data_IF_969847330017
#
_entry.id   IF_969847330017
#
_cell.length_a   1.000
_cell.length_b   1.000
_cell.length_c   1.000
_cell.angle_alpha   90.00
_cell.angle_beta   90.00
_cell.angle_gamma   90.00
#
_symmetry.space_group_name_H-M   'P 1'
#
loop_
_entity.id
_entity.type
_entity.pdbx_description
1 polymer ?
#
# COMPACT_ATOMS: atom_id res chain seq x y z
N UNK A 1 -2.14 8.65 6.12
CA UNK A 1 -3.01 9.18 6.01
C UNK A 1 -4.13 8.04 5.15
N UNK A 2 -2.98 6.77 4.89
CA UNK A 2 -4.31 5.22 4.37
C UNK A 2 -4.71 4.65 5.04
N UNK A 3 -4.23 5.11 6.72
CA UNK A 3 -5.23 4.35 7.64
C UNK A 3 -6.76 4.45 7.65
N UNK A 4 -7.30 3.04 7.80
CA UNK A 4 -8.80 3.14 7.61
C UNK A 4 -9.01 3.32 6.16
N UNK A 5 -8.39 3.84 5.17
CA UNK A 5 -8.73 3.17 3.70
C UNK A 5 -8.78 1.77 3.51
N UNK A 6 -9.84 1.53 2.66
CA UNK A 6 -9.46 -0.18 1.93
C UNK A 6 -8.46 0.07 0.85
N UNK A 7 -7.55 -0.97 0.93
CA UNK A 7 -6.68 -1.30 -0.24
C UNK A 7 -7.35 -0.94 -2.00
N UNK A 8 -8.65 -1.40 -1.89
CA UNK A 8 -9.44 -1.01 -3.03
C UNK A 8 -9.38 0.69 -3.36
N UNK A 9 -9.42 1.14 -2.23
CA UNK A 9 -9.76 2.77 -2.79
C UNK A 9 -8.39 3.61 -3.23
N UNK A 10 -7.21 2.76 -2.99
CA UNK A 10 -5.79 3.06 -2.92
C UNK A 10 -5.59 3.09 -4.85
N UNK A 11 -5.70 3.56 -5.31
CA UNK A 11 -4.80 3.52 -6.64
C UNK A 11 -3.59 3.31 -6.72
N UNK A 12 -2.72 2.79 -7.06
CA UNK A 12 -1.24 2.27 -7.59
C UNK A 12 -0.83 2.38 -8.59
N UNK A 13 0.24 2.96 -9.06
CA UNK A 13 0.92 3.67 -10.37
C UNK A 13 0.67 1.95 -10.96
N UNK A 14 0.96 2.12 -12.55
CA UNK A 14 0.72 0.77 -13.94
C UNK A 14 1.93 -0.36 -13.53
N UNK A 15 2.30 0.05 -13.03
CA UNK A 15 3.91 -0.42 -12.91
C UNK A 15 3.91 -0.68 -11.09
N UNK A 16 3.11 -0.99 -10.48
CA UNK A 16 2.95 -1.29 -9.33
C UNK A 16 2.05 -2.32 -8.68
N UNK A 17 2.82 -3.20 -7.48
CA UNK A 17 1.53 -3.92 -7.38
C UNK A 17 1.88 -4.25 -5.41
N UNK A 18 0.54 -4.00 -4.66
CA UNK A 18 0.49 -4.14 -3.85
C UNK A 18 0.48 -6.18 -3.24
N UNK A 19 1.91 -6.45 -2.56
CA UNK A 19 2.22 -8.06 -2.95
C UNK A 19 1.83 -8.50 -1.71
N UNK A 20 2.20 -7.81 -0.49
CA UNK A 20 1.45 -8.22 0.71
C UNK A 20 1.57 -6.71 2.23
N UNK A 21 0.90 -7.40 2.84
CA UNK A 21 0.95 -6.35 4.24
C UNK A 21 1.38 -7.18 5.35
N UNK A 22 2.47 -6.88 5.97
CA UNK A 22 2.96 -7.61 7.16
C UNK A 22 2.37 -6.73 8.79
N UNK A 23 1.67 -7.59 9.13
CA UNK A 23 0.76 -6.89 10.23
C UNK A 23 0.80 -7.66 11.97
N UNK A 24 1.63 -7.01 12.77
CA UNK A 24 1.75 -7.63 14.23
C UNK A 24 2.69 -8.81 13.99
N UNK A 25 3.64 -8.94 12.90
CA UNK A 25 4.84 -9.96 12.53
C UNK A 25 3.99 -11.32 11.84
N UNK A 26 2.60 -10.70 11.09
CA UNK A 26 1.81 -11.77 10.26
C UNK A 26 1.76 -11.38 8.82
N UNK A 27 2.03 -12.30 7.66
CA UNK A 27 1.85 -11.94 6.20
C UNK A 27 0.76 -12.15 6.10
N UNK A 28 -0.22 -10.85 5.39
CA UNK A 28 -1.23 -10.64 4.91
C UNK A 28 -1.52 -10.67 3.71
N UNK A 29 -2.57 -12.09 2.37
CA UNK A 29 -2.59 -11.06 1.12
C UNK A 29 -3.42 -10.04 1.33
N UNK A 30 -3.48 -8.96 0.69
CA UNK A 30 -3.85 -7.92 0.53
C UNK A 30 -5.27 -8.23 -0.31
N UNK A 31 -6.71 -7.98 0.19
CA UNK A 31 -7.72 -7.57 -0.53
C UNK A 31 -8.03 -6.38 -0.68
N UNK A 32 -9.19 -6.18 -1.77
CA UNK A 32 -9.45 -4.83 -2.08
C UNK A 32 -10.87 -4.25 -0.67
N UNK A 33 -11.22 -5.14 0.24
CA UNK A 33 -11.66 -5.11 1.35
C UNK A 33 -11.00 -4.98 2.53
N UNK A 34 -9.55 -5.27 2.23
CA UNK A 34 -9.05 -4.87 3.80
C UNK A 34 -8.34 -3.51 3.83
N UNK A 35 -8.86 -2.78 5.23
CA UNK A 35 -8.21 -2.22 5.30
C UNK A 35 -6.67 -1.53 6.18
N UNK A 36 -6.82 -0.53 5.55
CA UNK A 36 -4.94 -0.02 6.65
C UNK A 36 -5.11 0.11 7.38
N UNK A 37 -4.24 -0.60 8.51
CA UNK A 37 -4.06 -0.15 9.85
C UNK A 37 -2.58 0.48 10.05
N UNK A 38 -2.52 1.32 11.26
CA UNK A 38 -1.43 1.63 11.87
C UNK A 38 -0.56 0.71 12.27
N UNK A 39 0.85 0.65 11.77
CA UNK A 39 1.79 -0.10 12.25
C UNK A 39 1.51 -0.77 10.79
N UNK A 40 1.18 -0.81 10.04
CA UNK A 40 1.34 -1.61 8.52
C UNK A 40 2.54 -1.70 8.08
N UNK A 41 3.61 -2.93 7.57
CA UNK A 41 4.42 -2.65 6.54
C UNK A 41 3.90 -3.04 4.98
N UNK A 42 3.61 -2.27 4.11
CA UNK A 42 3.23 -2.60 2.92
C UNK A 42 4.76 -3.02 2.20
N UNK A 43 4.70 -4.12 1.59
CA UNK A 43 5.10 -4.69 0.39
C UNK A 43 4.96 -4.62 -0.86
N UNK A 44 5.68 -3.59 -1.88
CA UNK A 44 5.36 -3.42 -3.07
C UNK A 44 6.45 -3.67 -3.86
N UNK A 45 6.11 -4.54 -4.94
CA UNK A 45 6.64 -4.85 -6.06
C UNK A 45 6.31 -3.47 -7.23
N UNK A 46 7.52 -3.16 -7.53
CA UNK A 46 7.34 -1.67 -8.42
C UNK A 46 8.63 -1.64 -9.31
N UNK A 47 8.49 -1.19 -10.52
CA UNK A 47 9.35 -0.70 -11.57
C UNK A 47 9.94 0.41 -10.69
N UNK A 48 11.53 0.40 -11.18
CA UNK A 48 12.35 2.20 -11.24
C UNK A 48 11.33 3.43 -11.12
N UNK A 49 10.49 3.22 -12.21
CA UNK A 49 9.85 4.77 -12.59
C UNK A 49 8.68 4.95 -12.12
N UNK A 50 7.99 4.07 -11.56
CA UNK A 50 6.86 4.05 -10.31
C UNK A 50 7.16 4.38 -9.24
N UNK A 51 8.44 4.02 -8.75
CA UNK A 51 8.80 4.12 -7.33
C UNK A 51 8.63 5.74 -6.69
N UNK A 52 8.75 6.70 -7.68
CA UNK A 52 8.48 8.34 -6.90
C UNK A 52 7.23 8.41 -6.88
N UNK A 53 6.43 7.44 -7.66
CA UNK A 53 4.71 8.04 -7.75
C UNK A 53 3.99 7.15 -6.29
N UNK A 54 4.81 6.04 -6.01
CA UNK A 54 4.36 5.53 -4.39
C UNK A 54 4.63 6.21 -3.88
N UNK A 55 5.26 6.92 -3.57
CA UNK A 55 5.20 8.41 -2.25
C UNK A 55 3.67 8.88 -2.11
N UNK A 56 3.30 9.24 -3.25
CA UNK A 56 1.94 10.06 -3.26
C UNK A 56 1.17 9.57 -2.73
N UNK A 57 0.89 7.91 -3.22
CA UNK A 57 -0.03 7.40 -2.89
C UNK A 57 -0.10 7.02 -1.52
N UNK A 58 0.49 7.18 -0.41
CA UNK A 58 0.56 6.36 1.15
C UNK A 58 1.24 7.92 1.88
N UNK A 59 1.49 8.75 1.56
CA UNK A 59 1.81 10.04 2.45
C UNK A 59 0.63 11.00 1.98
N UNK A 60 0.36 12.03 3.24
CA UNK A 60 0.00 12.92 3.19
C UNK A 60 0.99 13.97 2.30
N UNK A 61 0.39 14.61 1.08
CA UNK A 61 0.69 15.91 0.80
C UNK A 61 0.94 17.04 2.25
N UNK A 62 2.20 17.56 2.40
CA UNK A 62 2.54 18.64 3.50
C UNK A 62 1.31 18.94 3.77
#
# INVERSE_FOLDING_TARGET
PCVGKRVGDVELPEDAALSAILRDGRVLTPKPADAFAAGDELIIIATASAEPLLQQCFAPEH
#
